data_IF_129697365567
#
_entry.id   IF_129697365567
#
_cell.length_a   1.000
_cell.length_b   1.000
_cell.length_c   1.000
_cell.angle_alpha   90.00
_cell.angle_beta   90.00
_cell.angle_gamma   90.00
#
_symmetry.space_group_name_H-M   'P 1'
#
loop_
_entity.id
_entity.type
_entity.pdbx_description
1 polymer ?
#
# COMPACT_ATOMS: atom_id res chain seq x y z
N UNK A 1 -13.46 -18.49 5.27
CA UNK A 1 -14.14 -17.46 5.87
C UNK A 1 -13.68 -16.22 5.62
N UNK A 2 -15.04 -15.20 5.21
CA UNK A 2 -14.93 -13.44 4.80
C UNK A 2 -13.92 -13.13 5.53
N UNK A 3 -12.56 -12.59 4.79
CA UNK A 3 -11.71 -11.65 5.94
C UNK A 3 -12.65 -10.46 6.57
N UNK A 4 -12.39 -10.36 7.73
CA UNK A 4 -13.00 -8.97 8.41
C UNK A 4 -12.34 -7.50 7.75
N UNK A 5 -13.82 -7.21 7.20
CA UNK A 5 -13.45 -5.63 6.51
C UNK A 5 -14.10 -4.57 6.99
N UNK A 6 -13.04 -4.10 7.53
CA UNK A 6 -13.34 -2.42 7.61
C UNK A 6 -13.69 -1.54 6.52
N UNK A 7 -15.10 -0.45 6.32
CA UNK A 7 -14.57 0.51 5.30
C UNK A 7 -14.80 1.92 6.23
N UNK A 8 -13.92 2.68 5.66
CA UNK A 8 -14.16 3.87 6.33
C UNK A 8 -13.88 5.27 4.89
N UNK A 9 -14.11 6.06 5.78
CA UNK A 9 -14.61 7.05 4.65
C UNK A 9 -13.75 8.24 4.94
N UNK A 10 -12.78 8.23 5.87
CA UNK A 10 -12.11 9.71 6.67
C UNK A 10 -10.42 9.08 6.23
N UNK A 11 -9.61 9.59 5.84
CA UNK A 11 -9.55 10.91 5.39
C UNK A 11 -10.10 10.89 4.06
N UNK A 12 -9.98 9.79 3.56
CA UNK A 12 -10.42 9.79 2.00
C UNK A 12 -11.30 8.08 2.12
N UNK A 13 -12.02 7.60 1.28
CA UNK A 13 -12.38 6.01 1.15
C UNK A 13 -11.21 4.78 1.02
N UNK A 14 -10.93 4.23 2.08
CA UNK A 14 -10.32 2.89 2.38
C UNK A 14 -10.85 1.85 3.05
N UNK A 15 -10.32 0.80 2.46
CA UNK A 15 -10.77 -0.49 3.02
C UNK A 15 -9.17 -0.98 4.11
N UNK A 16 -9.73 -1.86 4.78
CA UNK A 16 -8.93 -2.82 5.69
C UNK A 16 -9.48 -3.83 5.64
N UNK A 17 -8.48 -4.72 5.37
CA UNK A 17 -8.89 -6.66 5.66
C UNK A 17 -7.89 -6.84 6.71
N UNK A 18 -8.45 -7.72 7.56
CA UNK A 18 -7.79 -8.15 8.59
C UNK A 18 -8.12 -9.69 9.09
N UNK A 19 -7.51 -10.92 9.24
CA UNK A 19 -6.83 -11.28 8.01
C UNK A 19 -7.68 -11.15 6.91
N UNK A 20 -6.78 -10.85 6.18
CA UNK A 20 -7.09 -10.77 4.17
C UNK A 20 -6.85 -12.26 3.68
N UNK A 21 -6.30 -13.18 4.02
CA UNK A 21 -5.95 -14.18 3.23
C UNK A 21 -6.01 -15.35 3.97
N UNK A 22 -6.50 -16.60 3.97
CA UNK A 22 -6.10 -17.48 4.76
C UNK A 22 -5.05 -18.43 5.12
N UNK A 23 -4.99 -18.66 6.34
CA UNK A 23 -3.64 -19.19 6.77
C UNK A 23 -2.62 -19.78 5.45
N UNK A 24 -3.15 -20.78 4.92
CA UNK A 24 -2.39 -21.49 3.72
C UNK A 24 -2.42 -20.62 3.02
N UNK A 25 -3.07 -19.47 2.24
CA UNK A 25 -3.10 -18.42 0.96
C UNK A 25 -1.80 -17.51 1.50
N UNK A 26 -1.92 -16.68 2.89
CA UNK A 26 -0.66 -16.29 3.27
C UNK A 26 0.71 -16.73 3.36
N UNK A 27 0.45 -18.13 3.73
CA UNK A 27 2.01 -18.92 3.65
C UNK A 27 2.73 -19.44 2.52
N UNK A 28 1.60 -19.40 1.41
CA UNK A 28 2.00 -19.48 -0.09
C UNK A 28 2.27 -17.94 -0.63
N UNK A 29 1.87 -16.68 -0.18
CA UNK A 29 2.34 -15.69 -0.77
C UNK A 29 3.77 -15.01 0.41
N UNK A 30 3.86 -15.86 1.41
CA UNK A 30 5.37 -15.73 2.34
C UNK A 30 6.17 -16.30 1.52
N UNK A 31 6.51 -17.90 1.22
CA UNK A 31 7.07 -18.89 0.41
C UNK A 31 7.31 -18.36 -0.74
N UNK A 32 6.65 -17.13 -1.45
CA UNK A 32 7.32 -16.25 -2.77
C UNK A 32 8.15 -15.29 -2.06
N UNK A 33 8.35 -14.69 -1.19
CA UNK A 33 9.08 -14.10 -1.16
C UNK A 33 10.49 -14.04 -1.07
N UNK A 34 11.26 -13.28 -2.26
CA UNK A 34 12.37 -13.33 -2.71
C UNK A 34 13.42 -13.49 -1.93
N UNK A 35 14.42 -14.11 -2.13
CA UNK A 35 16.16 -14.35 -1.31
C UNK A 35 16.84 -13.03 -1.72
N UNK A 36 16.64 -13.06 -3.30
CA UNK A 36 17.60 -11.91 -3.25
C UNK A 36 17.41 -10.26 -4.28
N UNK A 37 17.45 -9.75 -3.42
CA UNK A 37 16.52 -8.29 -3.72
C UNK A 37 17.39 -7.29 -4.64
N UNK A 38 16.81 -7.14 -6.19
CA UNK A 38 18.02 -7.01 -6.73
C UNK A 38 17.57 -4.72 -7.30
N UNK A 39 17.20 -4.22 -6.67
CA UNK A 39 16.74 -3.01 -7.11
C UNK A 39 16.66 -2.03 -5.30
N UNK A 40 17.60 -1.29 -5.31
CA UNK A 40 16.97 0.00 -4.36
C UNK A 40 17.93 0.66 -3.52
N UNK A 41 17.46 1.90 -2.86
CA UNK A 41 18.43 2.97 -2.17
C UNK A 41 18.94 1.91 -1.04
N UNK A 42 19.37 2.62 0.05
CA UNK A 42 20.13 1.99 1.14
C UNK A 42 18.82 1.67 2.25
N UNK A 43 17.68 2.41 1.94
CA UNK A 43 16.93 2.41 2.76
C UNK A 43 15.56 1.45 2.41
N UNK A 44 15.14 1.57 0.95
CA UNK A 44 14.46 0.54 0.41
C UNK A 44 14.88 -0.40 -0.96
N UNK A 45 14.15 -1.32 -0.87
CA UNK A 45 14.35 -2.19 -1.85
C UNK A 45 13.31 -2.93 -2.28
N UNK A 46 12.76 -3.03 -4.03
CA UNK A 46 12.00 -3.52 -4.65
C UNK A 46 12.51 -4.81 -5.19
N UNK A 47 11.31 -5.67 -5.60
CA UNK A 47 11.25 -7.01 -6.75
C UNK A 47 9.99 -6.79 -7.22
N UNK A 48 10.24 -6.75 -8.68
CA UNK A 48 9.14 -7.16 -9.50
C UNK A 48 8.98 -8.56 -9.32
N UNK A 49 7.80 -8.77 -8.93
CA UNK A 49 7.32 -10.41 -8.83
C UNK A 49 7.10 -10.61 -10.85
N UNK A 50 7.93 -11.84 -10.98
CA UNK A 50 7.28 -12.29 -12.79
C UNK A 50 6.11 -12.06 -12.90
N UNK A 51 5.88 -11.76 -14.83
CA UNK A 51 4.66 -11.31 -15.08
C UNK A 51 3.39 -12.82 -15.26
N UNK A 52 4.27 -14.05 -15.03
CA UNK A 52 3.22 -14.96 -15.21
C UNK A 52 2.47 -15.23 -13.69
N UNK A 53 2.81 -14.34 -12.37
CA UNK A 53 2.83 -14.85 -11.30
C UNK A 53 1.95 -13.55 -10.43
N UNK A 54 0.96 -13.91 -10.67
CA UNK A 54 0.02 -12.85 -10.23
C UNK A 54 0.06 -13.62 -8.63
N UNK A 55 0.13 -13.14 -7.69
CA UNK A 55 -0.29 -13.29 -6.30
C UNK A 55 -1.47 -12.78 -5.48
N UNK A 56 -1.93 -12.39 -6.32
CA UNK A 56 -3.69 -11.79 -5.31
C UNK A 56 -4.83 -12.96 -6.44
N UNK A 57 -5.56 -12.85 -4.76
CA UNK A 57 -6.89 -13.62 -5.51
C UNK A 57 -8.27 -13.13 -5.82
N UNK A 58 -8.18 -13.76 -7.04
CA UNK A 58 -9.67 -12.92 -7.40
C UNK A 58 -10.68 -12.87 -6.69
N UNK A 59 -10.87 -13.22 -5.50
CA UNK A 59 -11.59 -12.81 -5.11
C UNK A 59 -11.43 -11.92 -4.61
N UNK A 60 -10.68 -11.29 -3.52
CA UNK A 60 -10.01 -10.16 -3.05
C UNK A 60 -9.89 -9.27 -4.27
N UNK A 61 -9.90 -9.32 -5.67
CA UNK A 61 -9.47 -8.17 -6.27
C UNK A 61 -10.92 -7.96 -6.60
N UNK A 62 -11.95 -8.80 -6.64
CA UNK A 62 -13.57 -8.60 -6.60
C UNK A 62 -13.91 -7.70 -6.13
N UNK A 63 -13.47 -8.04 -4.54
CA UNK A 63 -14.42 -7.17 -3.62
C UNK A 63 -14.15 -5.92 -3.58
N UNK A 64 -12.48 -5.89 -3.64
CA UNK A 64 -11.74 -4.39 -3.94
C UNK A 64 -12.49 -3.44 -4.99
N UNK A 65 -12.72 -4.11 -5.90
CA UNK A 65 -13.69 -3.19 -7.08
C UNK A 65 -14.86 -2.76 -6.50
N UNK A 66 -15.40 -3.93 -5.97
CA UNK A 66 -16.59 -3.18 -5.63
C UNK A 66 -16.87 -2.37 -4.64
N UNK A 67 -16.15 -2.88 -3.33
CA UNK A 67 -16.40 -1.67 -2.27
C UNK A 67 -15.60 -0.06 -2.63
N UNK A 68 -14.61 -0.04 -3.70
CA UNK A 68 -14.10 0.93 -4.17
C UNK A 68 -15.16 1.52 -5.30
N UNK A 69 -15.70 0.70 -5.67
CA UNK A 69 -16.36 1.27 -6.83
C UNK A 69 -15.63 1.67 -7.77
N UNK A 70 -14.21 0.79 -8.44
CA UNK A 70 -13.39 1.19 -8.95
C UNK A 70 -13.49 0.08 -10.39
N UNK A 71 -12.95 0.77 -11.65
CA UNK A 71 -12.51 -0.16 -12.73
C UNK A 71 -11.27 -0.42 -13.22
N UNK A 72 -10.86 -1.16 -13.94
CA UNK A 72 -9.32 -1.40 -13.79
C UNK A 72 -8.97 -3.26 -13.66
N UNK A 73 -7.98 -3.67 -14.37
CA UNK A 73 -6.81 -4.46 -14.18
C UNK A 73 -5.98 -4.32 -13.01
N UNK A 74 -5.79 -5.36 -12.34
CA UNK A 74 -4.93 -5.35 -11.32
C UNK A 74 -3.61 -5.51 -11.44
N UNK A 75 -2.73 -4.72 -11.30
CA UNK A 75 -1.35 -4.92 -12.09
C UNK A 75 -0.10 -6.24 -11.24
N UNK A 76 0.75 -6.56 -12.25
CA UNK A 76 1.86 -7.61 -11.61
C UNK A 76 2.31 -6.63 -10.10
N UNK A 77 2.12 -7.72 -9.10
CA UNK A 77 2.57 -6.87 -7.65
C UNK A 77 4.37 -6.77 -7.95
N UNK A 78 4.31 -6.37 -6.86
CA UNK A 78 6.03 -6.18 -6.24
C UNK A 78 5.92 -6.29 -4.60
N UNK A 79 7.01 -7.59 -4.10
CA UNK A 79 7.52 -7.43 -3.12
C UNK A 79 8.38 -5.81 -2.55
N UNK A 80 8.34 -5.62 -1.39
CA UNK A 80 8.86 -4.18 -0.57
C UNK A 80 9.86 -4.48 0.37
N UNK A 81 10.75 -4.22 0.86
CA UNK A 81 11.42 -3.84 2.19
C UNK A 81 11.93 -2.78 2.23
N UNK A 82 11.27 -2.19 3.25
CA UNK A 82 11.51 -0.79 3.80
C UNK A 82 12.84 -1.10 5.31
N UNK A 83 13.65 -0.58 5.07
CA UNK A 83 14.96 -0.74 5.99
C UNK A 83 14.40 0.66 7.23
N UNK A 84 14.58 0.20 8.25
CA UNK A 84 14.77 1.35 9.37
C UNK A 84 15.59 2.59 8.91
N UNK A 85 14.66 3.63 9.23
CA UNK A 85 15.34 4.98 8.84
C UNK A 85 14.73 5.70 7.87
N UNK A 86 14.14 4.62 7.22
CA UNK A 86 13.43 4.77 5.64
C UNK A 86 12.04 5.81 5.95
N UNK A 87 11.61 6.52 5.48
CA UNK A 87 10.41 7.84 5.64
C UNK A 87 9.68 8.36 4.38
N UNK A 88 8.58 7.88 4.13
CA UNK A 88 7.79 8.49 2.59
C UNK A 88 6.77 9.42 3.08
N UNK A 89 6.90 10.59 2.43
CA UNK A 89 6.10 12.15 2.57
C UNK A 89 5.14 11.76 2.09
N UNK A 90 4.02 12.42 2.67
CA UNK A 90 2.75 12.22 2.09
C UNK A 90 2.91 13.08 0.37
N UNK A 91 1.62 12.02 -0.31
CA UNK A 91 2.28 11.75 -1.82
C UNK A 91 0.76 11.12 -2.17
N UNK A 92 0.60 10.92 -3.42
CA UNK A 92 0.12 10.82 -4.15
C UNK A 92 0.62 9.52 -4.70
N UNK A 93 0.02 8.43 -5.22
CA UNK A 93 0.46 7.36 -6.48
C UNK A 93 0.99 7.70 -7.97
N UNK A 94 1.29 7.70 -9.02
CA UNK A 94 1.14 7.53 -10.34
C UNK A 94 -0.51 8.07 -11.02
N UNK A 95 -0.45 8.89 -11.51
CA UNK A 95 -2.05 8.89 -12.08
C UNK A 95 -2.69 7.56 -12.77
N UNK A 96 -2.13 7.13 -13.43
CA UNK A 96 -2.19 5.97 -14.45
C UNK A 96 -3.25 5.08 -13.06
N UNK A 97 -2.94 5.11 -11.99
CA UNK A 97 -3.06 3.98 -11.18
C UNK A 97 -4.22 4.54 -10.79
N UNK A 98 -5.90 3.34 -10.63
CA UNK A 98 -7.07 3.94 -10.26
C UNK A 98 -7.16 3.29 -8.72
N UNK A 99 -6.22 2.57 -8.31
CA UNK A 99 -6.24 2.55 -6.39
C UNK A 99 -4.86 1.66 -6.54
N UNK A 100 -4.86 1.42 -5.31
CA UNK A 100 -3.33 1.19 -4.58
C UNK A 100 -3.93 0.20 -3.86
N UNK A 101 -3.25 -0.79 -3.63
CA UNK A 101 -3.48 -1.90 -2.24
C UNK A 101 -1.90 -2.64 -1.82
N UNK A 102 -1.86 -2.80 -0.61
CA UNK A 102 -0.64 -2.71 0.45
C UNK A 102 -1.28 -4.23 1.20
N UNK A 103 -0.21 -5.42 1.17
CA UNK A 103 -0.28 -6.36 1.76
C UNK A 103 1.11 -6.09 2.93
N UNK A 104 0.70 -6.41 4.35
CA UNK A 104 1.15 -6.08 4.75
C UNK A 104 2.20 -7.58 5.73
N UNK A 105 3.47 -7.70 5.10
CA UNK A 105 4.03 -9.07 5.70
C UNK A 105 5.02 -9.11 6.87
N UNK A 106 5.14 -10.25 7.49
CA UNK A 106 5.55 -10.43 8.61
C UNK A 106 6.94 -9.88 8.30
N UNK A 107 8.04 -9.35 9.41
CA UNK A 107 9.21 -8.93 9.76
C UNK A 107 9.95 -9.70 10.89
N UNK A 108 10.89 -9.65 11.12
CA UNK A 108 11.39 -9.96 12.50
C UNK A 108 11.35 -8.48 13.04
N UNK A 109 10.98 -8.89 14.31
CA UNK A 109 10.90 -7.84 15.59
C UNK A 109 10.15 -6.79 15.09
N UNK A 110 9.39 -6.73 13.56
CA UNK A 110 8.63 -5.37 13.30
C UNK A 110 7.59 -4.99 14.51
N UNK A 111 7.52 -3.26 14.38
CA UNK A 111 7.11 -2.69 15.99
C UNK A 111 5.28 -2.27 15.05
N UNK A 112 4.20 -2.21 15.47
CA UNK A 112 3.17 -1.89 14.90
C UNK A 112 3.35 -0.55 14.38
N UNK A 113 4.31 0.60 14.78
CA UNK A 113 4.40 1.46 14.33
C UNK A 113 5.12 2.08 12.80
N UNK A 114 5.17 0.88 11.87
CA UNK A 114 5.61 0.48 10.74
C UNK A 114 4.33 0.65 10.04
N UNK A 115 3.28 0.93 10.28
CA UNK A 115 1.71 1.41 9.53
C UNK A 115 1.76 2.23 8.43
N UNK A 116 1.01 2.20 7.49
CA UNK A 116 0.69 3.37 6.42
C UNK A 116 -0.10 4.49 6.83
N UNK A 117 0.60 5.98 6.80
CA UNK A 117 -0.09 7.14 7.18
C UNK A 117 -1.15 7.55 6.20
N UNK A 118 -2.28 7.57 6.50
CA UNK A 118 -3.37 8.42 5.91
C UNK A 118 -3.29 10.09 6.33
N UNK A 119 -3.33 10.82 5.20
CA UNK A 119 -3.75 12.21 5.63
C UNK A 119 -4.53 12.85 4.84
N UNK A 120 -5.04 13.89 5.29
CA UNK A 120 -5.87 15.01 4.71
C UNK A 120 -5.33 15.94 4.34
N UNK A 121 -5.04 16.69 3.00
CA UNK A 121 -4.28 17.56 2.77
C UNK A 121 -5.27 18.32 2.93
N UNK A 122 -4.84 20.03 3.09
CA UNK A 122 -5.47 21.22 3.30
C UNK A 122 -6.34 21.48 1.64
N UNK A 123 -5.83 21.27 0.78
CA UNK A 123 -6.63 21.04 -0.65
C UNK A 123 -6.34 20.25 -1.70
N UNK A 124 -7.10 19.48 -2.64
CA UNK A 124 -6.89 18.60 -3.44
C UNK A 124 -5.92 18.83 -4.64
N UNK A 125 -4.71 17.80 -4.58
CA UNK A 125 -3.74 17.95 -5.43
C UNK A 125 -4.58 17.77 -7.14
N UNK A 126 -4.91 19.39 -7.97
CA UNK A 126 -5.46 18.99 -9.19
C UNK A 126 -4.21 18.77 -10.06
N UNK A 127 -2.84 19.24 -10.49
CA UNK A 127 -2.24 19.13 -11.43
C UNK A 127 -1.00 18.55 -11.27
N UNK A 128 -0.53 18.10 -12.26
CA UNK A 128 0.91 17.92 -12.57
C UNK A 128 1.73 16.43 -11.98
N UNK A 129 0.54 15.80 -11.09
CA UNK A 129 0.98 14.70 -10.95
C UNK A 129 1.20 13.24 -11.92
N UNK A 130 1.55 13.61 -13.06
CA UNK A 130 1.58 12.70 -14.61
C UNK A 130 2.29 12.09 -14.61
N UNK A 131 3.33 11.42 -14.23
CA UNK A 131 4.44 10.52 -14.67
C UNK A 131 4.83 9.67 -13.30
N UNK A 132 5.28 10.45 -12.18
CA UNK A 132 5.54 9.35 -11.17
C UNK A 132 5.14 9.99 -9.47
N UNK A 133 4.56 9.60 -9.03
CA UNK A 133 3.81 10.04 -7.67
C UNK A 133 4.38 11.66 -7.04
N UNK A 134 3.44 11.85 -7.23
CA UNK A 134 3.33 13.19 -6.47
C UNK A 134 3.21 14.04 -5.51
N UNK A 135 4.23 14.80 -4.54
CA UNK A 135 4.42 14.78 -3.37
C UNK A 135 4.07 16.22 -2.83
N UNK A 136 2.80 16.30 -1.89
CA UNK A 136 2.00 17.12 -1.37
C UNK A 136 3.05 18.22 -0.36
N UNK A 137 4.23 17.91 -0.64
CA UNK A 137 5.03 18.47 0.27
C UNK A 137 5.99 19.46 -0.92
N UNK A 138 5.87 18.70 -2.04
CA UNK A 138 6.87 19.57 -3.10
C UNK A 138 5.87 21.01 -3.43
N UNK A 139 4.79 20.37 -3.65
CA UNK A 139 3.16 21.62 -4.04
C UNK A 139 3.27 22.25 -3.12
N UNK A 140 3.71 22.31 -1.77
CA UNK A 140 3.40 23.45 -0.61
C UNK A 140 2.19 23.53 -0.09
N UNK A 141 1.37 21.88 -0.61
CA UNK A 141 0.21 21.80 0.24
C UNK A 141 0.16 20.99 1.46
N UNK A 142 -0.27 21.55 2.25
CA UNK A 142 0.07 21.04 3.94
C UNK A 142 -0.99 19.63 4.12
N UNK A 143 -0.48 19.25 4.95
CA UNK A 143 -1.38 17.39 4.99
C UNK A 143 -1.50 17.31 6.70
N UNK A 144 -2.56 17.26 6.92
CA UNK A 144 -2.64 16.69 8.33
C UNK A 144 -2.88 15.09 8.42
N UNK A 145 -2.10 14.28 9.43
CA UNK A 145 -2.12 12.87 9.30
C UNK A 145 -3.31 13.00 10.11
N UNK A 146 -3.80 11.99 9.96
CA UNK A 146 -5.80 11.88 10.45
C UNK A 146 -5.17 10.27 10.87
N UNK A 147 -4.63 9.30 10.16
CA UNK A 147 -4.83 7.99 10.94
C UNK A 147 -3.73 7.45 9.95
N UNK A 148 -2.98 6.30 11.30
CA UNK A 148 -1.98 5.27 11.01
C UNK A 148 -2.19 3.97 10.97
N UNK A 149 -2.71 3.22 9.61
CA UNK A 149 -3.17 2.35 9.75
C UNK A 149 -2.12 0.88 10.18
N UNK A 150 -2.22 0.55 11.28
CA UNK A 150 -1.57 -0.26 12.48
C UNK A 150 -1.11 -1.15 10.99
N UNK A 151 0.46 -1.29 11.49
CA UNK A 151 1.39 -2.36 10.65
C UNK A 151 0.96 -4.13 11.03
N UNK A 152 0.19 -4.71 10.64
CA UNK A 152 -0.38 -6.13 11.48
C UNK A 152 -0.06 -7.03 10.10
N UNK A 153 0.44 -8.44 10.18
CA UNK A 153 1.04 -9.27 9.48
C UNK A 153 -0.54 -10.09 8.93
N UNK A 154 -0.54 -10.03 7.43
CA UNK A 154 -1.78 -10.46 6.90
C UNK A 154 -2.85 -9.63 6.63
N UNK A 155 -2.36 -8.09 7.21
CA UNK A 155 -3.61 -7.06 6.94
C UNK A 155 -3.26 -6.49 5.11
N UNK A 156 -4.43 -5.95 4.52
CA UNK A 156 -4.48 -5.18 3.31
C UNK A 156 -5.09 -4.07 3.53
N UNK A 157 -4.23 -3.15 2.82
CA UNK A 157 -5.01 -1.17 2.96
C UNK A 157 -4.60 -1.43 1.52
N UNK A 158 -6.76 -1.35 1.25
CA UNK A 158 -6.95 -0.72 -0.25
C UNK A 158 -7.48 0.78 -0.12
N UNK A 159 -6.96 1.81 -1.19
CA UNK A 159 -7.99 2.73 -1.75
C UNK A 159 -7.31 3.33 -2.88
N UNK A 160 -8.78 4.13 -3.85
CA UNK A 160 -8.73 4.96 -4.59
C UNK A 160 -7.11 5.86 -4.60
N UNK A 161 -6.45 6.16 -6.00
CA UNK A 161 -6.03 6.94 -6.17
C UNK A 161 -6.51 8.52 -6.80
N UNK A 162 -6.80 9.05 -5.65
CA UNK A 162 -7.30 10.47 -6.27
C UNK A 162 -7.05 11.79 -5.76
N UNK A 163 -7.46 13.02 -6.07
CA UNK A 163 -6.39 14.19 -5.64
C UNK A 163 -6.56 14.41 -4.34
N UNK A 164 -7.14 13.48 -3.10
CA UNK A 164 -6.75 13.62 -2.03
C UNK A 164 -6.73 12.18 -1.23
N UNK A 165 -6.32 11.05 -1.93
CA UNK A 165 -6.06 9.86 -1.41
C UNK A 165 -4.16 10.37 -0.82
N UNK A 166 -3.68 11.00 -0.23
CA UNK A 166 -2.72 11.44 0.54
C UNK A 166 -2.14 10.21 1.37
N UNK A 167 -1.44 9.71 1.16
CA UNK A 167 -0.18 8.56 1.96
C UNK A 167 0.87 8.76 2.12
N UNK A 168 1.30 7.97 2.95
CA UNK A 168 2.89 8.28 3.10
C UNK A 168 3.33 6.88 4.97
N UNK A 169 4.41 7.53 5.25
CA UNK A 169 5.21 6.63 6.14
C UNK A 169 5.52 7.00 7.00
N UNK A 170 5.76 7.20 8.45
CA UNK A 170 6.48 7.90 9.63
C UNK A 170 7.90 7.70 9.20
N UNK A 171 8.89 8.12 9.31
CA UNK A 171 10.35 7.45 10.15
C UNK A 171 9.98 6.05 10.50
N UNK A 172 10.89 4.96 9.82
CA UNK A 172 10.81 3.85 10.10
C UNK A 172 11.67 3.49 11.66
N UNK A 173 11.20 2.80 12.94
CA UNK A 173 12.30 2.28 13.60
C UNK A 173 12.56 1.20 13.65
N UNK A 174 11.94 0.64 12.65
CA UNK A 174 12.11 -1.16 12.51
C UNK A 174 12.54 -1.04 10.90
N UNK A 175 12.35 -2.37 10.68
CA UNK A 175 12.65 -2.68 8.85
C UNK A 175 10.82 -3.42 8.62
N UNK A 176 10.52 -3.00 7.98
CA UNK A 176 9.26 -3.69 7.36
C UNK A 176 9.07 -4.20 5.79
N UNK A 177 8.60 -5.14 5.79
CA UNK A 177 8.34 -6.09 4.30
C UNK A 177 6.74 -6.07 3.97
N UNK A 178 6.49 -5.78 2.32
CA UNK A 178 4.96 -5.43 2.17
C UNK A 178 5.28 -6.20 0.64
N UNK A 179 3.70 -6.87 0.34
CA UNK A 179 3.58 -6.74 -1.53
C UNK A 179 2.15 -5.61 -1.50
N UNK A 180 3.28 -5.20 -2.93
CA UNK A 180 2.60 -3.82 -3.09
C UNK A 180 1.87 -3.87 -4.59
N UNK A 181 0.68 -3.79 -4.93
CA UNK A 181 0.15 -3.96 -6.13
C UNK A 181 -1.20 -2.32 -6.41
N UNK A 182 -1.44 -2.56 -7.76
CA UNK A 182 -2.62 -1.49 -8.14
C UNK A 182 -3.65 -1.81 -9.10
N UNK A 183 -4.73 -1.07 -9.21
CA UNK A 183 -5.32 -1.36 -10.21
C UNK A 183 -4.88 -0.06 -11.40
N UNK A 184 -4.65 -0.37 -12.65
CA UNK A 184 -4.48 0.20 -13.92
C UNK A 184 -5.87 0.36 -14.68
#
# INVERSE_FOLDING_TARGET
MLPGIEIFADPFPHLVFDPALSEDDYAGLLARWPEDMVVGTNHAKEYAVPATDFLWKPSLVALIRQLLQIQGEPTIGRFALRHAGYQLKPHLDNISFKATVIHYLPYPNQGTDAGTCLYRPEEPLHRGWADHAAYFHSSKIPCKLVKTVPFKPNTVLAFPNTPISAHGLLRLTKSRRLYQWHFV
#
